data_IF_136160568982
#
_entry.id   IF_136160568982
#
_cell.length_a   1.000
_cell.length_b   1.000
_cell.length_c   1.000
_cell.angle_alpha   90.00
_cell.angle_beta   90.00
_cell.angle_gamma   90.00
#
_symmetry.space_group_name_H-M   'P 1'
#
loop_
_entity.id
_entity.type
_entity.pdbx_description
1 polymer ?
#
# COMPACT_ATOMS: atom_id res chain seq x y z
N UNK A 1 -3.18 9.01 4.50
CA UNK A 1 -4.32 7.87 4.24
C UNK A 1 -5.55 8.75 3.92
N UNK A 2 -6.68 8.00 4.09
CA UNK A 2 -7.90 8.71 3.14
C UNK A 2 -8.60 9.96 3.98
N UNK A 3 -8.28 9.50 5.46
CA UNK A 3 -8.88 10.95 6.27
C UNK A 3 -8.77 12.54 6.35
N UNK A 4 -7.29 12.43 5.51
CA UNK A 4 -7.17 13.91 5.05
C UNK A 4 -8.13 14.52 3.67
N UNK A 5 -9.03 13.75 3.03
CA UNK A 5 -9.22 13.98 1.84
C UNK A 5 -10.85 14.27 2.30
N UNK A 6 -11.29 13.66 3.28
CA UNK A 6 -12.86 13.83 4.14
C UNK A 6 -12.85 15.08 4.59
N UNK A 7 -13.94 16.25 4.40
CA UNK A 7 -14.45 16.75 5.11
C UNK A 7 -15.22 16.79 6.21
N UNK A 8 -15.99 15.71 6.72
CA UNK A 8 -16.79 16.25 7.46
C UNK A 8 -16.96 14.03 8.01
N UNK A 9 -17.70 13.93 8.82
CA UNK A 9 -18.02 12.66 9.61
C UNK A 9 -19.35 11.70 8.32
N UNK A 10 -20.15 12.77 7.70
CA UNK A 10 -20.33 12.17 6.56
C UNK A 10 -20.18 11.62 5.40
N UNK A 11 -18.94 12.17 5.02
CA UNK A 11 -18.23 11.74 4.05
C UNK A 11 -17.33 10.25 4.38
N UNK A 12 -17.08 10.57 5.94
CA UNK A 12 -16.27 9.51 6.28
C UNK A 12 -17.23 8.33 6.12
N UNK A 13 -18.60 8.60 6.95
CA UNK A 13 -19.87 7.23 6.84
C UNK A 13 -19.88 7.12 5.29
N UNK A 14 -19.94 7.71 4.68
CA UNK A 14 -20.53 7.27 3.16
C UNK A 14 -18.95 6.47 2.83
N UNK A 15 -17.87 6.83 2.80
CA UNK A 15 -17.24 5.84 2.46
C UNK A 15 -16.87 4.64 3.01
N UNK A 16 -17.18 4.36 4.39
CA UNK A 16 -17.22 3.30 5.14
C UNK A 16 -18.75 2.34 4.97
N UNK A 17 -19.54 3.05 4.29
CA UNK A 17 -21.19 2.45 4.00
C UNK A 17 -20.68 1.70 2.56
N UNK A 18 -20.25 2.19 1.95
CA UNK A 18 -19.50 2.15 0.46
C UNK A 18 -18.96 0.87 0.53
N UNK A 19 -17.75 0.66 1.43
CA UNK A 19 -16.69 -0.15 1.78
C UNK A 19 -17.69 -1.68 2.17
N UNK A 20 -18.76 -1.77 3.59
CA UNK A 20 -19.70 -2.29 3.71
C UNK A 20 -20.65 -2.55 2.58
N UNK A 21 -20.82 -2.40 2.06
CA UNK A 21 -21.48 -2.24 0.22
C UNK A 21 -21.10 -3.44 -0.44
N UNK A 22 -19.38 -3.19 -0.31
CA UNK A 22 -18.94 -4.33 -1.23
C UNK A 22 -18.62 -5.91 -0.55
N UNK A 23 -18.51 -5.49 0.94
CA UNK A 23 -18.76 -6.70 1.52
C UNK A 23 -20.12 -7.64 1.52
N UNK A 24 -20.98 -6.85 1.96
CA UNK A 24 -22.67 -7.62 1.75
C UNK A 24 -22.63 -7.81 0.39
N UNK A 25 -22.45 -7.18 -0.43
CA UNK A 25 -22.73 -7.95 -2.13
C UNK A 25 -21.45 -8.82 -2.31
N UNK A 26 -20.33 -9.35 -1.67
CA UNK A 26 -19.60 -10.32 -1.53
C UNK A 26 -19.08 -9.97 -2.83
N UNK A 27 -18.47 -8.67 -3.46
CA UNK A 27 -18.03 -8.45 -4.86
C UNK A 27 -16.26 -8.88 -4.42
N UNK A 28 -15.73 -8.73 -3.83
CA UNK A 28 -14.51 -9.53 -3.77
C UNK A 28 -14.06 -11.10 -3.49
N UNK A 29 -15.10 -11.65 -2.92
CA UNK A 29 -15.49 -13.50 -3.30
C UNK A 29 -15.75 -13.75 -4.51
N UNK A 30 -16.56 -12.88 -4.95
CA UNK A 30 -16.72 -13.14 -6.74
C UNK A 30 -15.69 -12.79 -7.26
N UNK A 31 -14.70 -11.97 -6.98
CA UNK A 31 -13.88 -11.22 -7.83
C UNK A 31 -12.55 -12.46 -7.70
N UNK A 32 -12.95 -12.78 -6.95
CA UNK A 32 -11.40 -14.13 -6.45
C UNK A 32 -11.85 -15.46 -6.84
N UNK A 33 -12.92 -15.33 -6.77
CA UNK A 33 -13.84 -16.72 -7.44
C UNK A 33 -13.30 -17.00 -9.22
N UNK A 34 -13.42 -15.66 -9.68
CA UNK A 34 -13.38 -15.37 -10.92
C UNK A 34 -11.99 -16.16 -11.63
N UNK A 35 -11.41 -15.10 -10.52
CA UNK A 35 -9.98 -15.05 -10.73
C UNK A 35 -9.16 -16.55 -10.52
N UNK A 36 -9.72 -17.51 -9.69
CA UNK A 36 -9.46 -19.07 -9.88
C UNK A 36 -9.59 -19.56 -10.73
N UNK A 37 -10.99 -19.16 -11.57
CA UNK A 37 -11.60 -19.62 -12.61
C UNK A 37 -10.81 -19.65 -13.83
N UNK A 38 -10.28 -18.30 -13.75
CA UNK A 38 -9.80 -17.64 -14.96
C UNK A 38 -8.26 -18.46 -14.76
N UNK A 39 -8.07 -18.45 -14.02
CA UNK A 39 -6.11 -19.40 -13.75
C UNK A 39 -6.20 -21.03 -14.01
N UNK A 40 -7.26 -21.52 -13.52
CA UNK A 40 -7.72 -23.20 -13.80
C UNK A 40 -7.37 -23.19 -15.34
N UNK A 41 -8.54 -22.49 -16.22
CA UNK A 41 -8.44 -22.20 -17.72
C UNK A 41 -7.16 -21.95 -18.04
N UNK A 42 -6.42 -20.65 -17.44
CA UNK A 42 -4.75 -20.72 -18.38
C UNK A 42 -4.01 -21.97 -17.85
N UNK A 43 -4.26 -22.53 -16.84
CA UNK A 43 -3.12 -23.79 -16.60
C UNK A 43 -3.81 -25.51 -17.65
N UNK A 44 -4.98 -25.14 -17.64
CA UNK A 44 -5.28 -26.20 -19.08
C UNK A 44 -5.28 -26.00 -20.19
N UNK A 45 -5.21 -24.80 -20.52
CA UNK A 45 -4.85 -23.99 -21.74
C UNK A 45 -3.00 -24.17 -22.18
N UNK A 46 -2.48 -24.03 -21.21
CA UNK A 46 -0.78 -24.26 -21.46
C UNK A 46 -0.41 -25.59 -21.46
N UNK A 47 -1.33 -26.24 -20.90
CA UNK A 47 -1.01 -27.90 -20.85
C UNK A 47 -1.24 -28.54 -22.51
N UNK A 48 -2.22 -28.19 -24.06
CA UNK A 48 -2.27 -28.16 -24.76
C UNK A 48 -1.34 -27.30 -26.29
N UNK A 49 -0.72 -26.19 -25.90
CA UNK A 49 -0.02 -25.15 -26.55
C UNK A 49 1.10 -25.00 -25.96
N UNK A 50 1.96 -24.76 -26.93
CA UNK A 50 3.75 -24.58 -26.69
C UNK A 50 3.60 -22.61 -26.49
N UNK A 51 2.97 -22.39 -27.71
CA UNK A 51 2.56 -21.00 -27.92
C UNK A 51 1.61 -20.17 -26.73
N UNK A 52 1.25 -20.98 -26.24
CA UNK A 52 -0.01 -20.58 -24.89
C UNK A 52 1.41 -19.84 -23.50
N UNK A 53 2.23 -21.58 -23.78
CA UNK A 53 2.86 -21.39 -22.70
C UNK A 53 3.67 -20.54 -22.38
N UNK A 54 4.44 -19.96 -24.04
CA UNK A 54 5.64 -19.08 -23.94
C UNK A 54 4.20 -17.43 -23.36
N UNK A 55 3.43 -17.53 -23.58
CA UNK A 55 2.36 -16.11 -22.74
C UNK A 55 1.90 -16.30 -21.74
N UNK A 56 1.99 -17.19 -20.95
CA UNK A 56 0.81 -17.75 -19.88
C UNK A 56 1.23 -16.39 -18.77
N UNK A 57 2.76 -16.47 -18.65
CA UNK A 57 2.98 -15.23 -17.57
C UNK A 57 2.84 -13.88 -17.58
N UNK A 58 2.48 -13.22 -18.63
CA UNK A 58 2.30 -12.30 -19.29
C UNK A 58 0.59 -12.00 -19.11
N UNK A 59 -0.01 -13.51 -19.59
CA UNK A 59 -1.66 -13.46 -19.16
C UNK A 59 -1.79 -13.11 -18.22
N UNK A 60 -0.90 -13.93 -17.21
CA UNK A 60 -1.47 -14.23 -15.50
C UNK A 60 -1.29 -12.77 -15.02
N UNK A 61 -0.20 -11.55 -15.20
CA UNK A 61 0.28 -10.75 -14.67
C UNK A 61 -1.15 -9.51 -15.51
N UNK A 62 -1.24 -9.69 -16.44
CA UNK A 62 -2.86 -9.18 -16.82
C UNK A 62 -3.66 -9.48 -16.21
N UNK A 63 -4.02 -10.49 -15.91
CA UNK A 63 -5.68 -11.30 -15.38
C UNK A 63 -5.18 -10.45 -13.36
N UNK A 64 -3.85 -10.77 -13.09
CA UNK A 64 -3.68 -10.14 -11.76
C UNK A 64 -4.26 -8.79 -11.59
N UNK A 65 -3.69 -7.38 -12.30
CA UNK A 65 -4.35 -6.30 -12.70
C UNK A 65 -5.67 -6.02 -12.74
N UNK A 66 -6.00 -6.64 -13.86
CA UNK A 66 -7.91 -6.84 -13.90
C UNK A 66 -8.33 -6.85 -13.06
N UNK A 67 -7.98 -7.97 -11.83
CA UNK A 67 -8.63 -8.58 -10.21
C UNK A 67 -8.07 -7.13 -9.69
N UNK A 68 -8.09 -6.36 -9.37
CA UNK A 68 -7.51 -5.47 -8.52
C UNK A 68 -8.47 -4.26 -8.86
N UNK A 69 -9.28 -4.13 -9.24
CA UNK A 69 -10.44 -3.23 -9.80
C UNK A 69 -11.62 -3.85 -9.91
N UNK A 70 -12.39 -3.31 -9.29
CA UNK A 70 -13.97 -3.60 -9.11
C UNK A 70 -14.27 -3.19 -10.52
N UNK A 71 -15.88 -3.88 -11.23
CA UNK A 71 -16.57 -3.50 -12.24
C UNK A 71 -17.26 -2.14 -11.92
N UNK A 72 -17.43 -1.77 -13.20
CA UNK A 72 -18.38 -0.68 -12.61
C UNK A 72 -19.68 -0.74 -12.21
N UNK A 73 -20.54 -2.30 -12.35
CA UNK A 73 -21.62 -2.60 -12.04
C UNK A 73 -21.34 -2.70 -10.06
N UNK A 74 -19.79 -3.50 -10.10
CA UNK A 74 -20.03 -3.51 -8.26
C UNK A 74 -19.85 -2.16 -7.73
N UNK A 75 -19.04 -0.81 -8.27
CA UNK A 75 -18.86 -0.23 -8.07
C UNK A 75 -20.51 0.48 -7.93
N UNK A 76 -21.61 0.75 -8.52
CA UNK A 76 -23.15 0.86 -8.33
C UNK A 76 -23.49 0.23 -7.78
N UNK A 77 -23.22 -0.77 -7.52
CA UNK A 77 -24.06 -1.55 -6.23
C UNK A 77 -23.92 -1.27 -5.05
N UNK A 78 -22.08 -1.06 -4.73
CA UNK A 78 -21.61 -0.45 -3.35
C UNK A 78 -22.15 1.14 -3.13
N UNK A 79 -22.27 1.74 -4.00
CA UNK A 79 -22.48 3.12 -4.14
C UNK A 79 -24.51 3.29 -3.71
N UNK A 80 -24.86 2.57 -4.12
CA UNK A 80 -26.49 2.33 -3.84
C UNK A 80 -26.80 1.82 -2.47
N UNK A 81 -26.05 0.52 -1.88
CA UNK A 81 -25.99 0.35 -0.27
C UNK A 81 -25.42 0.41 0.98
N UNK A 82 -24.40 1.69 -0.28
CA UNK A 82 -23.66 2.61 0.54
C UNK A 82 -24.34 3.91 1.27
N UNK A 83 -24.85 4.39 -0.01
CA UNK A 83 -26.17 5.10 0.30
C UNK A 83 -27.51 4.65 1.39
N UNK A 84 -27.99 3.85 0.53
CA UNK A 84 -28.53 2.85 1.90
C UNK A 84 -27.89 3.13 3.54
N UNK A 85 -26.89 2.55 3.81
CA UNK A 85 -26.50 2.16 4.82
C UNK A 85 -26.17 3.43 5.78
N UNK A 86 -25.88 4.36 5.23
CA UNK A 86 -25.41 5.78 5.38
C UNK A 86 -26.48 6.77 6.16
N UNK A 87 -27.78 6.48 4.86
CA UNK A 87 -28.96 7.13 5.13
C UNK A 87 -29.36 6.63 6.77
N UNK A 88 -29.61 5.57 6.34
CA UNK A 88 -30.73 4.04 7.95
C UNK A 88 -29.13 4.72 9.19
N UNK A 89 -28.06 4.94 8.95
CA UNK A 89 -27.34 5.35 9.95
C UNK A 89 -27.54 6.55 10.84
N UNK A 90 -28.33 7.80 9.91
CA UNK A 90 -28.53 9.06 10.24
C UNK A 90 -27.50 10.10 9.78
N UNK A 91 -27.03 9.43 9.09
CA UNK A 91 -25.83 10.52 7.99
C UNK A 91 -26.26 11.03 6.72
N UNK A 92 -25.80 12.04 6.52
CA UNK A 92 -26.67 13.11 4.91
C UNK A 92 -25.59 12.15 4.46
N UNK A 93 -26.20 11.11 3.13
CA UNK A 93 -25.98 9.94 2.48
C UNK A 93 -25.31 11.35 0.83
N UNK A 94 -26.22 12.50 0.84
CA UNK A 94 -24.99 13.59 -0.49
C UNK A 94 -23.79 13.48 -0.43
N UNK A 95 -23.00 13.27 1.14
CA UNK A 95 -21.50 14.11 1.41
C UNK A 95 -21.27 12.60 0.52
N UNK A 96 -21.06 11.78 0.99
CA UNK A 96 -20.18 10.21 -0.09
C UNK A 96 -20.11 10.86 -1.45
N UNK A 97 -21.07 11.57 -2.23
CA UNK A 97 -20.52 12.60 -3.70
C UNK A 97 -19.45 13.36 -2.92
N UNK A 98 -19.50 14.06 -2.02
CA UNK A 98 -18.61 15.16 -2.03
C UNK A 98 -17.12 14.55 -1.98
N UNK A 99 -17.24 13.74 -1.78
CA UNK A 99 -15.78 13.03 -1.23
C UNK A 99 -15.40 13.35 -3.05
N UNK A 100 -15.94 12.77 -3.69
CA UNK A 100 -15.59 12.25 -5.18
C UNK A 100 -14.91 14.15 -5.95
N UNK A 101 -15.96 15.03 -5.39
CA UNK A 101 -15.89 16.46 -5.68
C UNK A 101 -14.51 17.23 -5.54
N UNK A 102 -14.10 16.87 -3.91
CA UNK A 102 -13.14 16.87 -3.25
C UNK A 102 -11.92 16.08 -4.15
N UNK A 103 -11.66 15.10 -4.83
CA UNK A 103 -10.74 14.49 -5.29
C UNK A 103 -10.70 14.85 -7.17
N UNK A 104 -11.41 15.00 -7.51
CA UNK A 104 -11.34 16.17 -9.02
C UNK A 104 -10.58 17.37 -8.97
N UNK A 105 -11.12 18.19 -7.86
CA UNK A 105 -10.21 19.29 -7.40
C UNK A 105 -9.15 19.19 -7.03
N UNK A 106 -8.54 18.21 -6.27
CA UNK A 106 -6.90 18.08 -6.03
C UNK A 106 -5.95 17.32 -7.59
N UNK A 107 -6.92 16.30 -8.17
CA UNK A 107 -6.35 15.75 -9.56
C UNK A 107 -6.96 16.44 -10.46
N UNK A 108 -6.89 17.51 -11.02
CA UNK A 108 -8.13 18.05 -12.22
C UNK A 108 -7.03 17.15 -13.92
N UNK A 109 -7.17 16.16 -14.47
CA UNK A 109 -6.68 15.11 -15.10
C UNK A 109 -6.40 13.58 -14.84
N UNK A 110 -6.22 13.11 -15.61
CA UNK A 110 -5.95 11.47 -15.88
C UNK A 110 -4.77 10.69 -14.84
N UNK A 111 -4.03 11.46 -14.67
CA UNK A 111 -2.42 11.88 -13.36
C UNK A 111 -3.40 11.30 -12.12
N UNK A 112 -3.51 10.41 -12.04
CA UNK A 112 -4.18 10.20 -10.70
C UNK A 112 -2.49 9.95 -9.68
N UNK A 113 -1.53 10.49 -9.55
CA UNK A 113 -0.19 10.11 -9.11
C UNK A 113 0.07 10.71 -7.57
N UNK A 114 -0.08 10.41 -6.60
CA UNK A 114 -0.21 11.45 -5.45
C UNK A 114 -1.51 11.18 -4.37
N UNK A 115 -2.53 10.51 -5.65
CA UNK A 115 -4.23 10.30 -4.66
C UNK A 115 -3.78 8.87 -4.08
N UNK A 116 -4.71 8.10 -3.14
CA UNK A 116 -4.40 7.10 -1.93
C UNK A 116 -4.93 6.01 -2.63
N UNK A 117 -4.18 5.04 -2.93
CA UNK A 117 -4.36 3.60 -3.45
C UNK A 117 -5.79 3.16 -3.54
N UNK A 118 -6.72 3.19 -2.52
CA UNK A 118 -8.10 3.08 -2.80
C UNK A 118 -8.34 3.50 -4.28
N UNK A 119 -8.16 5.17 -4.95
CA UNK A 119 -8.78 5.50 -6.06
C UNK A 119 -7.91 4.99 -7.08
N UNK A 120 -7.07 4.11 -7.16
CA UNK A 120 -6.50 2.87 -8.20
C UNK A 120 -7.83 1.97 -8.33
N UNK A 121 -8.40 1.25 -7.52
CA UNK A 121 -9.09 0.04 -7.25
C UNK A 121 -10.30 0.44 -7.50
N UNK A 122 -10.97 1.56 -6.87
CA UNK A 122 -12.11 2.50 -7.40
C UNK A 122 -12.50 3.45 -8.32
N UNK A 123 -13.10 2.94 -9.58
CA UNK A 123 -12.94 3.91 -10.38
C UNK A 123 -14.18 5.10 -10.57
N UNK A 124 -13.64 6.24 -10.50
CA UNK A 124 -14.63 6.94 -10.38
C UNK A 124 -14.89 7.63 -11.87
N UNK A 125 -16.01 7.03 -12.62
CA UNK A 125 -16.88 7.49 -13.93
C UNK A 125 -17.82 9.46 -13.13
N UNK A 126 -17.93 9.77 -14.45
CA UNK A 126 -18.87 10.98 -13.81
C UNK A 126 -20.06 10.64 -13.59
N UNK A 127 -20.98 9.59 -13.97
CA UNK A 127 -22.46 9.46 -13.47
C UNK A 127 -22.63 9.00 -12.06
N UNK A 128 -21.24 8.67 -11.06
CA UNK A 128 -21.26 8.20 -9.73
C UNK A 128 -21.63 9.15 -8.73
N UNK A 129 -21.32 10.78 -9.27
CA UNK A 129 -21.82 11.67 -8.58
C UNK A 129 -23.24 12.16 -8.53
N UNK A 130 -24.08 12.05 -9.51
CA UNK A 130 -25.38 12.02 -10.26
C UNK A 130 -25.65 10.78 -9.69
N UNK A 131 -25.87 9.78 -9.41
CA UNK A 131 -26.68 8.35 -8.90
C UNK A 131 -26.25 8.77 -7.79
N UNK A 132 -25.54 8.84 -6.54
CA UNK A 132 -25.38 9.13 -5.33
C UNK A 132 -26.30 10.21 -4.75
N UNK A 133 -26.38 11.45 -5.26
CA UNK A 133 -27.74 12.77 -4.89
C UNK A 133 -28.94 12.27 -5.50
N UNK A 134 -28.98 11.40 -6.26
CA UNK A 134 -30.86 10.76 -6.45
C UNK A 134 -31.12 9.72 -5.53
N UNK A 135 -30.15 9.16 -5.27
CA UNK A 135 -30.26 7.88 -4.49
C UNK A 135 -30.52 8.51 -3.31
N UNK A 136 -29.42 9.58 -2.84
CA UNK A 136 -29.59 9.77 -0.97
C UNK A 136 -31.20 10.80 -0.91
N UNK A 137 -31.56 11.36 -2.12
CA UNK A 137 -32.66 12.21 -2.19
C UNK A 137 -33.74 11.17 -1.72
N UNK A 138 -33.92 9.91 -2.41
CA UNK A 138 -35.10 9.08 -2.55
C UNK A 138 -34.87 8.41 -0.99
N UNK A 139 -33.53 8.12 -0.35
CA UNK A 139 -33.84 8.17 0.98
C UNK A 139 -34.26 8.82 1.92
N UNK A 140 -33.80 10.36 2.05
CA UNK A 140 -33.83 11.33 2.83
C UNK A 140 -35.68 11.34 2.60
N UNK A 141 -36.35 10.97 1.48
CA UNK A 141 -37.93 10.74 1.04
C UNK A 141 -38.44 9.67 2.04
N UNK A 142 -38.28 8.82 1.89
CA UNK A 142 -38.07 7.31 2.56
C UNK A 142 -38.13 7.50 4.23
N UNK A 143 -37.15 8.48 4.48
CA UNK A 143 -37.14 8.39 5.91
C UNK A 143 -37.60 10.10 6.59
N UNK A 144 -38.73 10.33 5.85
CA UNK A 144 -39.15 12.02 6.63
C UNK A 144 -39.32 11.90 7.89
N UNK A 145 -38.74 13.20 8.22
CA UNK A 145 -38.58 13.23 9.48
C UNK A 145 -37.42 12.87 10.46
N UNK A 146 -36.28 12.07 9.82
CA UNK A 146 -35.17 12.01 10.26
C UNK A 146 -34.29 13.75 9.97
N UNK A 147 -33.41 13.42 11.45
CA UNK A 147 -32.45 14.18 11.18
C UNK A 147 -31.32 13.80 10.77
N UNK A 148 -30.63 14.30 9.75
CA UNK A 148 -29.74 14.26 9.13
C UNK A 148 -27.68 14.55 9.49
N UNK A 149 -27.30 13.72 9.74
CA UNK A 149 -25.95 14.50 10.38
C UNK A 149 -24.89 14.69 9.70
N UNK A 150 -23.71 15.90 9.65
CA UNK A 150 -22.40 16.45 8.75
C UNK A 150 -21.79 16.02 9.63
N UNK A 151 -22.15 16.38 11.25
CA UNK A 151 -21.02 16.53 11.88
C UNK A 151 -19.58 16.93 11.30
N UNK A 152 -19.42 18.12 10.71
CA UNK A 152 -17.76 18.58 10.51
C UNK A 152 -16.75 19.13 11.69
N UNK A 153 -17.33 19.63 12.54
CA UNK A 153 -16.63 20.04 13.81
C UNK A 153 -15.84 19.20 14.45
N UNK A 154 -16.82 17.90 14.48
CA UNK A 154 -16.45 16.67 15.33
C UNK A 154 -15.39 16.06 14.41
N UNK A 155 -15.70 15.88 13.28
CA UNK A 155 -14.71 15.26 12.71
C UNK A 155 -13.15 15.90 13.06
N UNK A 156 -12.95 17.22 12.53
CA UNK A 156 -12.11 17.85 12.55
C UNK A 156 -11.47 17.55 13.84
N UNK A 157 -12.17 17.89 15.07
CA UNK A 157 -11.72 17.25 16.42
C UNK A 157 -10.74 16.38 16.34
N UNK A 158 -11.65 15.24 15.94
CA UNK A 158 -11.10 14.16 15.97
C UNK A 158 -9.23 13.96 15.14
N UNK A 159 -9.33 14.12 14.31
CA UNK A 159 -8.32 14.45 13.47
C UNK A 159 -6.50 15.56 14.08
N UNK A 160 -7.48 15.94 15.17
CA UNK A 160 -6.49 16.97 15.45
C UNK A 160 -5.24 16.03 16.05
N UNK A 161 -4.06 16.59 15.81
CA UNK A 161 -2.74 15.59 16.47
C UNK A 161 -2.61 13.85 16.07
N UNK A 162 -3.43 14.26 14.84
CA UNK A 162 -3.19 12.79 13.97
C UNK A 162 -2.26 12.93 12.95
N UNK A 163 -1.02 12.07 12.63
CA UNK A 163 0.25 12.26 11.93
C UNK A 163 -0.18 12.37 10.50
N UNK A 164 0.14 13.10 9.89
CA UNK A 164 -0.21 13.37 8.46
C UNK A 164 1.04 13.04 7.54
N UNK A 165 1.17 12.21 6.55
CA UNK A 165 2.45 11.68 6.35
C UNK A 165 2.72 10.20 6.68
N UNK A 166 4.54 10.79 6.60
CA UNK A 166 5.02 9.75 7.01
C UNK A 166 5.44 10.31 8.49
N UNK A 167 4.94 9.32 9.30
CA UNK A 167 5.45 9.53 10.87
C UNK A 167 7.22 9.90 10.77
N UNK A 168 7.40 10.86 11.29
CA UNK A 168 8.78 10.79 11.40
C UNK A 168 9.39 10.07 12.80
N UNK A 169 8.41 10.06 13.64
CA UNK A 169 9.37 8.62 14.66
C UNK A 169 10.04 7.44 13.94
N UNK A 170 9.21 7.01 12.71
CA UNK A 170 9.91 5.89 12.17
C UNK A 170 10.93 5.83 11.33
N UNK A 171 11.10 7.71 11.18
CA UNK A 171 12.61 7.79 10.48
C UNK A 171 12.06 8.67 9.41
N UNK A 172 12.68 9.80 8.82
CA UNK A 172 13.20 10.76 7.73
C UNK A 172 14.04 11.09 7.56
N UNK A 173 13.96 11.74 6.48
CA UNK A 173 15.16 12.28 5.46
C UNK A 173 15.39 13.75 5.47
N UNK A 174 16.58 14.06 5.83
CA UNK A 174 16.53 15.46 6.09
C UNK A 174 17.81 15.91 5.20
N UNK A 175 18.40 16.71 4.06
CA UNK A 175 18.80 16.87 3.46
C UNK A 175 19.43 15.49 2.49
N UNK A 176 20.70 14.73 2.62
CA UNK A 176 20.89 13.45 2.54
C UNK A 176 21.30 12.72 3.51
N UNK A 177 20.61 12.44 4.97
CA UNK A 177 20.57 12.13 5.82
C UNK A 177 19.57 11.40 6.27
N UNK A 178 19.13 9.68 6.53
CA UNK A 178 18.15 9.52 6.97
C UNK A 178 18.22 9.30 8.67
N UNK A 179 17.60 9.73 9.73
CA UNK A 179 17.39 9.90 10.78
C UNK A 179 16.14 9.37 11.38
N UNK A 180 16.20 8.50 12.09
CA UNK A 180 15.13 7.48 13.36
C UNK A 180 15.58 7.60 14.37
N UNK A 181 14.72 9.06 14.82
CA UNK A 181 14.78 9.16 16.34
C UNK A 181 14.40 8.10 17.14
N UNK A 182 13.40 7.32 17.42
CA UNK A 182 13.16 6.33 18.55
C UNK A 182 14.33 5.71 18.56
N UNK A 183 14.91 4.51 17.54
CA UNK A 183 16.26 3.83 17.22
C UNK A 183 16.99 4.69 17.27
N UNK A 184 17.33 5.98 17.91
CA UNK A 184 18.74 7.00 17.84
C UNK A 184 19.96 6.80 17.14
N UNK A 185 19.44 6.14 15.49
CA UNK A 185 20.10 6.14 14.92
C UNK A 185 20.12 7.09 13.19
N UNK A 186 21.58 7.47 12.58
CA UNK A 186 21.17 8.27 11.26
C UNK A 186 22.08 7.30 10.49
N UNK A 187 21.50 7.49 8.82
CA UNK A 187 23.23 7.21 8.09
C UNK A 187 22.98 8.28 6.52
N UNK A 188 24.02 8.16 5.91
CA UNK A 188 24.35 9.09 4.86
C UNK A 188 23.49 8.24 3.62
N UNK A 189 21.76 9.18 2.73
CA UNK A 189 21.38 8.83 1.59
C UNK A 189 22.37 9.27 0.55
N UNK A 190 23.19 8.16 -0.37
CA UNK A 190 23.75 8.90 -1.74
C UNK A 190 22.96 9.72 -2.39
N UNK A 191 23.56 10.54 -2.80
CA UNK A 191 23.24 11.63 -3.83
C UNK A 191 22.50 11.22 -5.04
N UNK A 192 21.18 11.86 -5.60
CA UNK A 192 20.32 11.44 -6.53
C UNK A 192 19.40 10.06 -5.85
N UNK A 193 19.90 9.46 -4.87
CA UNK A 193 18.94 8.29 -4.61
C UNK A 193 17.88 8.91 -3.71
N UNK A 194 16.25 7.54 -4.68
CA UNK A 194 15.26 7.38 -3.95
C UNK A 194 14.80 6.95 -2.36
N UNK A 195 14.72 7.25 -1.12
CA UNK A 195 13.93 6.92 -0.17
C UNK A 195 12.71 6.47 -0.17
N UNK A 196 12.63 5.17 0.26
CA UNK A 196 11.27 4.31 0.58
C UNK A 196 10.87 3.89 1.84
N UNK A 197 10.70 4.40 2.92
CA UNK A 197 10.80 3.84 4.39
C UNK A 197 9.51 3.48 4.38
N UNK A 198 9.78 2.28 5.00
CA UNK A 198 8.09 1.92 5.63
C UNK A 198 8.43 0.93 7.08
N UNK A 199 8.00 0.14 7.70
CA UNK A 199 7.89 -0.07 9.40
C UNK A 199 8.71 -1.52 9.15
N UNK A 200 8.82 -1.94 8.01
CA UNK A 200 9.96 -3.46 7.98
C UNK A 200 11.32 -2.84 8.07
N UNK A 201 11.44 -2.26 7.00
CA UNK A 201 12.44 -2.08 6.08
C UNK A 201 12.86 -0.57 5.69
N UNK A 202 13.62 0.25 4.92
CA UNK A 202 14.18 1.41 4.54
C UNK A 202 15.13 0.80 3.30
N UNK A 203 14.49 1.38 2.37
CA UNK A 203 14.96 1.28 0.95
C UNK A 203 15.41 2.41 0.18
N UNK A 204 16.24 2.26 -0.34
CA UNK A 204 17.30 3.32 -1.31
C UNK A 204 17.64 2.92 -2.87
N UNK A 205 17.08 3.50 -3.46
CA UNK A 205 17.02 3.18 -4.76
C UNK A 205 18.07 3.78 -5.69
N UNK A 206 19.01 4.03 -6.27
CA UNK A 206 19.82 4.34 -7.77
C UNK A 206 18.82 5.43 -8.06
N UNK A 207 19.30 6.13 -9.22
CA UNK A 207 18.42 6.98 -10.07
C UNK A 207 18.13 6.27 -10.97
N UNK A 208 18.71 5.41 -11.95
CA UNK A 208 19.07 4.45 -12.51
C UNK A 208 17.87 3.59 -12.51
N UNK A 209 17.77 2.72 -11.38
CA UNK A 209 17.40 1.16 -10.58
C UNK A 209 18.47 0.29 -10.84
N UNK A 210 19.57 0.68 -11.10
CA UNK A 210 20.58 -0.16 -11.44
C UNK A 210 21.08 -1.34 -9.97
N UNK A 211 21.14 0.17 -8.99
CA UNK A 211 21.21 -0.54 -7.44
C UNK A 211 20.42 -0.38 -6.46
N UNK A 212 20.56 -0.99 -5.52
CA UNK A 212 19.24 -1.02 -4.22
C UNK A 212 20.28 -1.29 -3.21
N UNK A 213 19.87 -0.47 -1.97
CA UNK A 213 20.28 -0.52 -0.59
C UNK A 213 19.34 -0.59 -0.10
N UNK A 214 18.71 -2.05 1.16
CA UNK A 214 18.06 -2.44 2.09
C UNK A 214 18.91 -2.30 3.42
N UNK A 215 18.08 -1.65 3.83
CA UNK A 215 18.41 -1.27 5.96
C UNK A 215 17.32 -2.10 6.18
N UNK A 216 17.35 -2.62 7.21
CA UNK A 216 16.22 -3.72 8.54
C UNK A 216 17.22 -3.67 9.42
N UNK A 217 16.32 -4.45 10.26
CA UNK A 217 16.87 -5.47 11.58
C UNK A 217 16.79 -6.64 11.36
N UNK A 218 18.14 -7.72 11.66
CA UNK A 218 18.61 -8.86 11.29
C UNK A 218 17.76 -9.70 12.37
N UNK A 219 18.16 -11.02 12.23
CA UNK A 219 17.51 -11.73 13.03
C UNK A 219 19.29 -12.72 13.64
N UNK A 220 19.15 -12.53 15.13
CA UNK A 220 20.52 -12.60 15.57
C UNK A 220 20.56 -12.28 16.90
N UNK A 221 21.47 -12.73 17.88
CA UNK A 221 22.22 -11.68 18.96
C UNK A 221 23.24 -11.27 18.86
N UNK A 222 24.20 -11.83 17.62
CA UNK A 222 25.25 -10.64 17.25
C UNK A 222 25.57 -10.64 15.92
N UNK A 223 26.45 -9.46 15.12
CA UNK A 223 26.52 -9.36 14.05
C UNK A 223 27.09 -10.92 12.92
N UNK A 224 28.33 -11.56 13.77
CA UNK A 224 28.32 -12.74 13.47
C UNK A 224 26.75 -14.12 13.29
N UNK A 225 26.13 -14.13 14.44
CA UNK A 225 25.11 -14.89 13.84
C UNK A 225 24.01 -14.43 13.42
N UNK A 226 23.84 -13.20 13.26
CA UNK A 226 22.75 -12.73 11.98
C UNK A 226 23.32 -12.89 10.95
N UNK A 227 24.62 -13.09 10.48
CA UNK A 227 25.24 -13.17 9.30
C UNK A 227 24.97 -14.79 8.96
N UNK A 228 25.29 -15.17 9.65
CA UNK A 228 25.20 -16.94 9.59
C UNK A 228 23.51 -17.29 9.29
N UNK A 229 22.66 -16.86 10.24
CA UNK A 229 21.41 -16.86 9.67
C UNK A 229 20.73 -16.40 8.68
N UNK A 230 20.99 -15.12 7.77
CA UNK A 230 21.46 -14.94 6.97
C UNK A 230 21.75 -15.90 5.80
N UNK A 231 22.97 -16.25 5.44
CA UNK A 231 23.49 -17.30 4.88
C UNK A 231 22.37 -18.19 4.90
N UNK A 232 21.77 -18.59 5.98
CA UNK A 232 21.19 -20.27 5.69
C UNK A 232 19.82 -19.87 4.74
N UNK A 233 19.03 -18.76 5.45
CA UNK A 233 18.01 -18.36 4.99
C UNK A 233 18.24 -18.38 3.50
N UNK A 234 18.93 -17.46 2.69
CA UNK A 234 19.35 -17.16 1.26
C UNK A 234 20.49 -18.10 0.85
N UNK A 235 20.31 -19.24 0.98
CA UNK A 235 21.36 -20.36 0.41
C UNK A 235 22.54 -19.23 -0.20
N UNK A 236 22.90 -18.49 0.27
CA UNK A 236 24.13 -17.71 -0.42
C UNK A 236 25.12 -18.18 -0.34
N UNK A 237 26.04 -18.09 -1.30
CA UNK A 237 26.99 -18.23 -1.60
C UNK A 237 29.03 -17.41 -1.48
N UNK A 238 28.79 -17.57 -0.13
CA UNK A 238 29.57 -16.57 0.68
C UNK A 238 31.07 -16.49 -0.23
N UNK A 239 31.43 -15.49 -0.69
CA UNK A 239 32.73 -15.07 -1.72
C UNK A 239 33.74 -14.88 -0.07
N UNK A 240 33.07 -13.72 0.90
CA UNK A 240 33.97 -12.85 1.79
C UNK A 240 33.04 -13.00 3.40
N UNK A 241 33.50 -13.13 3.96
CA UNK A 241 33.46 -12.77 5.58
C UNK A 241 34.37 -12.26 6.48
N UNK A 242 34.09 -10.96 7.02
CA UNK A 242 35.27 -10.51 8.13
C UNK A 242 33.99 -9.98 9.23
N UNK A 243 34.91 -9.91 10.01
CA UNK A 243 34.59 -9.39 11.12
C UNK A 243 35.16 -7.80 11.33
N UNK A 244 34.50 -6.70 11.43
CA UNK A 244 34.28 -5.73 10.97
C UNK A 244 34.50 -4.16 12.31
N UNK A 245 34.17 -3.68 12.28
CA UNK A 245 34.29 -1.93 13.24
C UNK A 245 33.45 -0.98 12.23
N UNK A 246 32.25 -0.55 12.28
CA UNK A 246 31.75 0.84 11.45
C UNK A 246 31.40 1.68 12.74
N UNK A 247 31.96 2.86 12.55
CA UNK A 247 31.69 3.90 13.50
C UNK A 247 31.71 3.84 15.22
N UNK A 248 33.20 2.55 15.37
CA UNK A 248 33.01 2.11 16.85
C UNK A 248 32.06 1.05 16.88
N UNK A 249 30.77 0.86 16.21
CA UNK A 249 30.55 -0.51 16.75
C UNK A 249 30.81 -2.09 16.06
N UNK A 250 30.94 -2.94 16.40
CA UNK A 250 30.53 -4.42 16.45
C UNK A 250 30.10 -4.83 15.22
N UNK A 251 30.97 -5.39 14.02
CA UNK A 251 30.32 -5.43 13.15
C UNK A 251 30.53 -6.67 12.19
N UNK A 252 29.73 -7.63 11.14
CA UNK A 252 30.16 -8.87 10.28
C UNK A 252 29.90 -8.18 9.13
N UNK A 253 31.11 -7.97 7.93
CA UNK A 253 30.61 -8.16 6.55
C UNK A 253 30.50 -9.17 5.99
N UNK A 254 29.78 -9.54 4.64
CA UNK A 254 29.69 -10.39 3.93
C UNK A 254 29.62 -9.84 2.59
N UNK A 255 30.44 -10.91 1.71
CA UNK A 255 29.74 -10.54 -0.02
C UNK A 255 29.81 -12.27 -0.46
N UNK A 256 28.61 -11.85 -0.80
CA UNK A 256 27.92 -12.91 -1.81
C UNK A 256 27.15 -13.23 -3.12
N UNK A 257 27.36 -13.90 -3.58
CA UNK A 257 26.09 -14.39 -4.53
C UNK A 257 25.06 -14.98 -4.55
N UNK A 258 23.77 -14.26 -4.31
CA UNK A 258 22.62 -15.03 -4.18
C UNK A 258 21.97 -15.10 -5.71
N UNK A 259 21.17 -16.99 -5.78
CA UNK A 259 20.89 -16.53 -6.68
C UNK A 259 19.22 -16.63 -6.96
N UNK A 260 18.94 -16.12 -7.97
CA UNK A 260 17.72 -15.94 -8.25
C UNK A 260 17.08 -16.20 -9.72
N UNK A 261 15.71 -16.10 -10.15
CA UNK A 261 15.22 -16.98 -11.30
C UNK A 261 15.93 -16.15 -12.37
N UNK A 262 16.20 -15.12 -12.58
CA UNK A 262 16.78 -14.48 -13.24
C UNK A 262 18.29 -14.04 -13.82
N UNK A 263 18.96 -15.26 -12.46
CA UNK A 263 20.59 -14.99 -12.49
C UNK A 263 21.00 -14.77 -11.22
N UNK A 264 22.39 -15.02 -11.31
CA UNK A 264 23.08 -14.50 -9.66
C UNK A 264 23.57 -12.93 -9.36
N UNK A 265 22.65 -12.61 -8.22
CA UNK A 265 22.93 -10.99 -7.91
C UNK A 265 23.97 -11.18 -6.58
N UNK A 266 25.44 -10.22 -7.16
CA UNK A 266 26.40 -10.13 -5.96
C UNK A 266 25.77 -8.84 -4.99
N UNK A 267 25.84 -9.68 -3.43
CA UNK A 267 25.25 -9.07 -2.61
C UNK A 267 26.36 -8.50 -1.55
N UNK A 268 26.68 -7.43 -0.99
CA UNK A 268 27.48 -6.89 0.08
C UNK A 268 26.50 -6.70 1.18
N UNK A 269 26.70 -7.01 2.34
CA UNK A 269 25.98 -6.97 3.49
C UNK A 269 26.66 -7.05 4.44
N UNK A 270 26.49 -6.12 5.39
CA UNK A 270 27.22 -5.50 6.87
C UNK A 270 26.13 -5.35 8.06
N UNK A 271 26.34 -6.31 8.62
CA UNK A 271 25.41 -6.50 9.85
C UNK A 271 25.78 -5.91 11.33
N UNK A 272 25.41 -4.97 11.84
CA UNK A 272 25.96 -3.95 12.99
C UNK A 272 25.45 -4.03 13.92
N UNK A 273 25.69 -4.28 15.16
CA UNK A 273 25.51 -4.24 16.39
C UNK A 273 25.22 -3.16 16.93
N UNK A 274 23.89 -2.15 17.55
CA UNK A 274 23.61 -1.27 18.39
C UNK A 274 22.87 -1.74 19.37
N UNK A 275 23.50 -1.77 20.55
CA UNK A 275 22.44 -2.10 21.91
C UNK A 275 21.62 -3.51 21.84
N UNK A 276 21.05 -3.72 22.23
CA UNK A 276 20.39 -5.14 21.94
C UNK A 276 20.09 -5.31 20.65
N UNK A 277 20.22 -4.56 19.51
CA UNK A 277 19.59 -5.07 18.09
C UNK A 277 20.94 -5.29 17.09
N UNK A 278 20.89 -5.94 16.06
CA UNK A 278 21.51 -6.06 14.84
C UNK A 278 20.61 -5.67 13.95
N UNK A 279 21.60 -4.62 13.17
CA UNK A 279 21.02 -3.74 11.65
C UNK A 279 21.90 -4.67 10.59
N UNK A 280 20.77 -4.47 9.56
CA UNK A 280 21.64 -5.27 8.30
C UNK A 280 21.90 -3.88 7.14
N UNK A 281 22.23 -3.79 6.36
CA UNK A 281 22.79 -2.86 5.13
C UNK A 281 23.04 -3.97 4.12
#
# INVERSE_FOLDING_TARGET
>A
GMLSYLNDEAELAGVMSHEIGHIAARHSVRQYSQAQLAMLGLGVGSMFSETFQKYAGIAQLGLSMLFLKFSRDDERQADALGVEYASRAGFDANHMANMFVTLERLNPGSDRSGLPGWFSTHPNPPDRIAAIRRDAQVWQEKLAGAAFVTNRDGYLSRLEGLVFGEDPRQGYVEGQTFYHPQLAFQFPVPAGWKVNNTAAQVQLYAAQQDAVILFSMAAGASPAAAAQTFRQESQANILQSEAARINGLQAQRLVSDVALEQGNIRVASSFIQKDKYVYVF
#
